data_IF_004172197111
#
_entry.id   IF_004172197111
#
_cell.length_a   1.000
_cell.length_b   1.000
_cell.length_c   1.000
_cell.angle_alpha   90.00
_cell.angle_beta   90.00
_cell.angle_gamma   90.00
#
_symmetry.space_group_name_H-M   'P 1'
#
loop_
_entity.id
_entity.type
_entity.pdbx_description
1 polymer ?
#
# COMPACT_ATOMS: atom_id res chain seq x y z
N UNK A 1 8.02 8.24 -30.07
CA UNK A 1 7.83 8.52 -29.14
C UNK A 1 8.31 9.97 -29.11
N UNK A 2 7.76 10.72 -27.57
CA UNK A 2 7.57 12.07 -27.79
C UNK A 2 8.54 13.23 -27.82
N UNK A 3 9.46 13.99 -28.39
CA UNK A 3 10.48 14.70 -28.37
C UNK A 3 11.08 15.25 -26.70
N UNK A 4 9.41 15.70 -25.93
CA UNK A 4 9.48 16.15 -24.86
C UNK A 4 10.26 14.80 -23.98
N UNK A 5 9.40 14.26 -23.96
CA UNK A 5 10.09 12.79 -22.89
C UNK A 5 11.33 12.53 -23.37
N UNK A 6 12.22 12.46 -24.29
CA UNK A 6 13.89 12.25 -24.38
C UNK A 6 14.31 13.25 -23.63
N UNK A 7 13.78 14.44 -23.95
CA UNK A 7 14.67 15.32 -24.13
C UNK A 7 14.94 15.80 -21.81
N UNK A 8 13.80 15.03 -21.85
CA UNK A 8 13.37 14.75 -19.81
C UNK A 8 14.35 13.56 -19.41
N UNK A 9 13.87 12.79 -20.13
CA UNK A 9 15.03 11.18 -19.54
C UNK A 9 16.80 11.57 -19.86
N UNK A 10 16.89 12.65 -21.07
CA UNK A 10 18.44 12.39 -20.92
C UNK A 10 19.14 14.05 -19.69
N UNK A 11 17.70 14.82 -19.32
CA UNK A 11 18.19 15.49 -18.42
C UNK A 11 18.32 14.55 -17.16
N UNK A 12 17.65 13.85 -16.89
CA UNK A 12 17.42 13.07 -15.27
C UNK A 12 18.69 12.15 -15.62
N UNK A 13 18.90 11.63 -16.50
CA UNK A 13 20.03 10.74 -16.65
C UNK A 13 21.80 11.28 -16.29
N UNK A 14 21.98 12.33 -17.13
CA UNK A 14 22.98 13.39 -16.82
C UNK A 14 23.17 13.42 -15.32
N UNK A 15 22.24 13.81 -14.70
CA UNK A 15 22.16 14.60 -13.01
C UNK A 15 22.38 12.90 -11.74
N UNK A 16 23.09 11.59 -12.89
CA UNK A 16 22.79 10.51 -12.74
C UNK A 16 24.34 10.01 -11.75
N UNK A 17 24.58 10.02 -10.91
CA UNK A 17 26.08 9.32 -10.49
C UNK A 17 26.53 7.59 -11.31
N UNK A 18 27.24 7.67 -12.19
CA UNK A 18 27.83 6.21 -12.92
C UNK A 18 27.09 4.99 -12.17
N UNK A 19 27.41 5.17 -11.14
CA UNK A 19 27.23 3.80 -10.05
C UNK A 19 25.56 3.61 -10.05
N UNK A 20 25.13 4.50 -10.53
CA UNK A 20 23.21 4.44 -9.92
C UNK A 20 23.08 4.22 -11.31
N UNK A 21 23.61 4.36 -12.35
CA UNK A 21 23.29 3.97 -14.11
C UNK A 21 23.45 2.59 -13.98
N UNK A 22 24.78 1.98 -13.26
CA UNK A 22 25.34 0.47 -13.39
C UNK A 22 24.62 -0.37 -12.90
N UNK A 23 24.14 0.42 -11.37
CA UNK A 23 22.96 -0.42 -10.76
C UNK A 23 21.42 -0.46 -11.62
N UNK A 24 20.92 0.30 -11.51
CA UNK A 24 19.60 0.55 -12.10
C UNK A 24 19.70 -0.96 -13.49
N UNK A 25 20.94 -0.74 -14.58
CA UNK A 25 20.90 -1.82 -15.76
C UNK A 25 21.65 -3.27 -15.01
N UNK A 26 22.28 -3.33 -13.76
CA UNK A 26 22.22 -4.67 -13.50
C UNK A 26 21.07 -4.85 -12.92
N UNK A 27 20.14 -4.64 -11.82
CA UNK A 27 18.86 -5.03 -11.62
C UNK A 27 17.62 -5.41 -12.77
N UNK A 28 18.03 -4.25 -13.83
CA UNK A 28 16.93 -4.42 -14.51
C UNK A 28 17.47 -5.97 -15.51
N UNK A 29 18.82 -6.33 -16.10
CA UNK A 29 19.19 -7.13 -16.64
C UNK A 29 18.83 -8.01 -15.83
N UNK A 30 19.26 -8.41 -14.40
CA UNK A 30 18.92 -9.37 -13.57
C UNK A 30 17.53 -10.07 -13.49
N UNK A 31 16.68 -9.05 -13.37
CA UNK A 31 15.20 -9.50 -12.83
C UNK A 31 14.51 -9.86 -14.15
N UNK A 32 15.43 -9.22 -15.53
CA UNK A 32 14.71 -10.06 -16.84
C UNK A 32 15.21 -11.66 -16.98
N UNK A 33 16.70 -11.85 -16.48
CA UNK A 33 17.14 -12.98 -16.81
C UNK A 33 17.31 -14.37 -15.74
N UNK A 34 17.28 -13.83 -14.68
CA UNK A 34 17.07 -14.92 -13.69
C UNK A 34 16.01 -15.09 -12.74
N UNK A 35 15.16 -14.04 -13.14
CA UNK A 35 13.69 -13.99 -12.46
C UNK A 35 13.85 -14.88 -11.18
N UNK A 36 12.79 -13.48 -10.16
CA UNK A 36 12.90 -13.57 -8.82
C UNK A 36 12.05 -15.04 -8.06
N UNK A 37 12.80 -15.57 -8.25
CA UNK A 37 12.20 -17.34 -7.58
C UNK A 37 12.40 -17.20 -6.05
N UNK A 38 11.62 -16.35 -5.16
CA UNK A 38 11.45 -16.37 -3.94
C UNK A 38 10.97 -17.68 -4.06
N UNK A 39 11.52 -18.71 -3.44
CA UNK A 39 11.00 -19.89 -2.79
C UNK A 39 10.43 -19.36 -1.27
N UNK A 40 8.67 -19.70 -1.41
CA UNK A 40 7.38 -19.16 -0.35
C UNK A 40 8.00 -20.37 0.84
N UNK A 41 8.68 -19.39 1.62
CA UNK A 41 8.88 -20.64 2.82
C UNK A 41 7.83 -19.90 3.89
N UNK A 42 6.74 -21.29 4.20
CA UNK A 42 5.58 -21.01 4.84
C UNK A 42 6.60 -21.17 6.22
N UNK A 43 6.71 -20.30 7.14
CA UNK A 43 6.69 -20.56 8.57
C UNK A 43 5.28 -20.82 9.72
N UNK A 44 5.17 -21.79 10.03
CA UNK A 44 4.48 -22.50 10.69
C UNK A 44 4.07 -21.91 12.57
N UNK A 45 5.58 -21.38 12.75
CA UNK A 45 5.53 -20.85 13.84
C UNK A 45 5.33 -19.39 14.15
N UNK A 46 3.85 -19.50 14.59
CA UNK A 46 3.50 -18.39 15.25
C UNK A 46 3.60 -17.31 16.32
N UNK A 47 4.25 -16.54 16.38
CA UNK A 47 4.80 -15.45 17.54
C UNK A 47 3.52 -14.25 17.66
N UNK A 48 3.22 -14.24 18.44
CA UNK A 48 1.96 -12.91 18.66
C UNK A 48 2.71 -11.83 19.02
N UNK A 49 2.67 -11.35 17.78
CA UNK A 49 2.86 -9.75 17.87
C UNK A 49 2.47 -8.97 18.84
N UNK A 50 3.11 -8.57 19.91
CA UNK A 50 2.11 -7.22 20.77
C UNK A 50 3.08 -5.57 20.57
N UNK A 51 1.56 -5.34 19.87
CA UNK A 51 2.05 -3.58 19.54
C UNK A 51 1.58 -2.83 20.64
N UNK A 52 2.79 -1.77 21.08
CA UNK A 52 2.70 -0.74 21.88
C UNK A 52 2.40 0.15 21.43
N UNK A 53 0.91 0.77 21.27
CA UNK A 53 0.26 1.89 20.62
C UNK A 53 0.85 3.01 21.14
N UNK A 54 1.99 3.81 21.06
CA UNK A 54 2.00 5.09 21.86
C UNK A 54 1.68 6.44 20.57
N UNK A 55 0.64 6.05 19.55
CA UNK A 55 0.78 7.20 18.06
C UNK A 55 -0.74 6.97 18.74
N UNK A 56 -1.08 8.17 18.48
CA UNK A 56 -2.57 8.83 18.49
C UNK A 56 -2.90 9.38 16.79
N UNK A 57 -3.35 8.45 15.76
CA UNK A 57 -3.55 8.54 14.46
C UNK A 57 -4.81 9.23 14.82
N UNK A 58 -4.79 10.44 14.05
CA UNK A 58 -5.86 11.41 13.42
C UNK A 58 -7.20 10.57 12.67
N UNK A 59 -7.84 11.12 12.96
CA UNK A 59 -9.44 10.81 12.33
C UNK A 59 -9.13 11.08 10.94
N UNK A 60 -9.36 10.04 9.49
CA UNK A 60 -8.99 10.22 8.58
C UNK A 60 -10.37 9.68 7.53
N UNK A 61 -10.82 8.52 8.62
CA UNK A 61 -12.22 7.84 7.91
C UNK A 61 -13.46 8.16 8.48
N UNK A 62 -14.25 8.37 8.27
CA UNK A 62 -15.72 8.36 8.82
C UNK A 62 -16.51 7.88 8.09
N UNK A 63 -16.96 6.70 8.94
CA UNK A 63 -17.80 5.38 8.37
C UNK A 63 -19.08 5.58 7.81
N UNK A 64 -19.91 6.84 8.66
CA UNK A 64 -21.74 7.09 8.47
C UNK A 64 -21.82 7.81 7.14
N UNK A 65 -20.70 8.27 6.38
CA UNK A 65 -20.37 8.78 5.19
C UNK A 65 -19.69 8.61 4.04
N UNK A 66 -19.12 7.11 4.64
CA UNK A 66 -18.23 6.47 3.62
C UNK A 66 -16.75 7.53 3.34
N UNK A 67 -16.51 8.00 4.28
CA UNK A 67 -15.92 9.32 3.68
C UNK A 67 -14.31 9.41 4.66
N UNK A 68 -13.81 9.96 3.50
CA UNK A 68 -12.01 10.09 4.01
C UNK A 68 -11.58 11.38 3.78
N UNK A 69 -10.28 11.89 4.76
CA UNK A 69 -10.18 13.28 4.82
C UNK A 69 -8.47 13.37 4.54
N UNK A 70 -7.84 13.57 3.32
CA UNK A 70 -6.43 13.34 3.40
C UNK A 70 -5.90 14.82 2.62
N UNK A 71 -4.54 15.25 3.85
CA UNK A 71 -3.94 17.01 3.21
C UNK A 71 -5.23 17.56 2.93
N UNK A 72 -5.97 17.93 4.07
CA UNK A 72 -7.11 18.82 4.08
C UNK A 72 -7.89 18.88 3.54
N UNK A 73 -7.99 17.51 2.48
CA UNK A 73 -9.35 17.41 1.39
C UNK A 73 -10.15 16.51 1.52
N UNK A 74 -11.41 16.51 1.75
CA UNK A 74 -12.11 15.28 1.90
C UNK A 74 -12.79 14.98 1.00
N UNK A 75 -12.81 13.60 0.85
CA UNK A 75 -13.67 12.64 -0.17
C UNK A 75 -15.05 12.05 -0.05
N UNK A 76 -16.30 11.98 -0.47
CA UNK A 76 -17.62 10.58 0.03
C UNK A 76 -17.60 9.84 -1.03
N UNK A 77 -17.38 8.15 -1.19
CA UNK A 77 -17.93 7.27 -1.78
C UNK A 77 -19.39 7.38 -1.53
N UNK A 78 -20.21 7.00 -2.90
CA UNK A 78 -21.62 6.76 -2.25
C UNK A 78 -22.41 5.35 -2.50
N UNK A 79 -21.02 4.48 -3.31
CA UNK A 79 -21.49 3.34 -2.61
C UNK A 79 -19.77 2.52 -2.41
N UNK A 80 -19.30 2.39 -3.52
CA UNK A 80 -18.11 1.33 -3.44
C UNK A 80 -17.03 2.39 -3.73
N UNK A 81 -16.09 2.09 -2.60
CA UNK A 81 -15.04 2.53 -2.82
C UNK A 81 -13.73 2.73 -3.89
N UNK A 82 -13.78 3.75 -4.22
CA UNK A 82 -12.80 3.80 -5.89
C UNK A 82 -10.92 3.77 -5.15
N UNK A 83 -10.40 2.74 -5.01
CA UNK A 83 -9.12 2.70 -4.35
C UNK A 83 -8.09 3.26 -5.63
N UNK A 84 -8.49 3.53 -6.40
CA UNK A 84 -7.98 4.18 -7.57
C UNK A 84 -7.78 5.75 -8.03
N UNK A 85 -8.94 6.43 -6.78
CA UNK A 85 -9.37 7.88 -6.72
C UNK A 85 -8.59 8.58 -6.82
N UNK A 86 -8.57 9.53 -8.05
CA UNK A 86 -7.12 10.36 -8.16
C UNK A 86 -7.36 11.80 -8.31
N UNK A 87 -8.38 12.10 -8.49
CA UNK A 87 -8.86 13.35 -8.72
C UNK A 87 -8.22 14.69 -7.96
N UNK A 88 -7.95 14.25 -6.94
CA UNK A 88 -7.33 15.60 -6.10
C UNK A 88 -5.58 14.68 -5.94
N UNK A 89 -4.99 14.13 -6.99
CA UNK A 89 -3.91 14.01 -7.33
C UNK A 89 -3.20 12.92 -6.49
N UNK A 90 -2.26 12.10 -7.19
CA UNK A 90 -1.12 10.59 -6.59
C UNK A 90 -1.29 11.43 -4.78
N UNK A 91 -0.54 11.76 -4.65
CA UNK A 91 -0.52 11.88 -3.18
C UNK A 91 -1.78 11.44 -2.16
N UNK A 92 -2.99 12.12 -2.51
CA UNK A 92 -4.28 11.77 -1.90
C UNK A 92 -4.57 10.48 -2.00
N UNK A 93 -4.55 9.67 -3.23
CA UNK A 93 -4.33 8.16 -3.53
C UNK A 93 -3.63 7.54 -3.23
N UNK A 94 -2.64 7.91 -2.34
CA UNK A 94 -1.55 7.18 -1.78
C UNK A 94 -1.83 7.38 -0.14
N UNK A 95 -2.29 8.15 0.23
CA UNK A 95 -2.71 7.84 1.93
C UNK A 95 -4.15 7.14 1.36
N UNK A 96 -5.27 7.41 1.00
CA UNK A 96 -5.67 6.28 0.53
C UNK A 96 -5.60 4.60 0.39
N UNK A 97 -4.49 4.85 0.18
CA UNK A 97 -3.73 3.61 -0.36
C UNK A 97 -3.24 2.90 0.93
N UNK A 98 -2.18 3.96 1.65
CA UNK A 98 -1.50 3.28 3.01
C UNK A 98 -1.82 2.53 4.20
N UNK A 99 -3.46 2.64 4.32
CA UNK A 99 -4.47 2.39 5.40
C UNK A 99 -4.16 2.64 6.33
N UNK A 100 -3.47 3.91 7.05
CA UNK A 100 -3.20 4.26 8.17
C UNK A 100 -4.75 4.47 9.18
N UNK A 101 -5.82 4.87 8.32
CA UNK A 101 -7.25 4.84 8.97
C UNK A 101 -7.48 3.90 9.81
N UNK A 102 -7.09 2.62 9.61
CA UNK A 102 -7.23 1.58 10.55
C UNK A 102 -6.61 1.82 11.63
N UNK A 103 -5.76 2.50 12.18
CA UNK A 103 -5.38 2.56 13.24
C UNK A 103 -6.29 3.78 14.31
N UNK A 104 -6.87 4.42 13.57
CA UNK A 104 -7.87 5.55 14.43
C UNK A 104 -8.22 4.82 15.45
N UNK A 105 -8.11 5.75 16.13
CA UNK A 105 -9.43 5.10 18.13
C UNK A 105 -11.02 4.50 17.63
N UNK A 106 -11.23 5.34 16.53
CA UNK A 106 -12.87 5.30 16.58
C UNK A 106 -13.26 4.04 14.96
N UNK A 107 -12.15 3.28 14.60
CA UNK A 107 -12.52 2.14 13.51
C UNK A 107 -13.01 1.11 14.60
N UNK A 108 -14.23 -0.12 14.49
CA UNK A 108 -14.19 -0.83 14.88
C UNK A 108 -13.58 -2.18 13.82
N UNK A 109 -13.46 -3.38 14.83
CA UNK A 109 -12.94 -4.63 14.16
C UNK A 109 -12.95 -5.02 12.81
N UNK A 110 -14.90 -4.79 12.58
CA UNK A 110 -15.86 -5.48 11.62
C UNK A 110 -15.30 -4.26 10.95
N UNK A 111 -15.19 -3.20 10.82
CA UNK A 111 -15.11 -2.28 10.09
C UNK A 111 -13.94 -2.32 8.80
N UNK A 112 -12.75 -1.93 10.04
CA UNK A 112 -11.54 -2.45 9.30
C UNK A 112 -11.32 -3.62 8.73
N UNK A 113 -11.88 -4.77 8.37
CA UNK A 113 -12.00 -5.99 8.00
C UNK A 113 -12.75 -6.23 6.89
N UNK A 114 -13.94 -5.24 6.58
CA UNK A 114 -14.48 -4.99 5.36
C UNK A 114 -13.73 -4.54 4.52
N UNK A 115 -12.84 -3.44 5.06
CA UNK A 115 -12.63 -2.62 4.26
C UNK A 115 -11.16 -3.02 3.86
N UNK A 116 -10.50 -4.06 4.23
CA UNK A 116 -9.18 -4.75 4.04
C UNK A 116 -9.85 -5.56 3.04
N UNK A 117 -11.00 -6.26 2.96
CA UNK A 117 -11.87 -7.34 2.19
C UNK A 117 -12.43 -6.73 0.80
N UNK A 118 -12.62 -5.33 1.37
CA UNK A 118 -12.99 -4.53 -0.16
C UNK A 118 -11.73 -4.21 -1.07
N UNK A 119 -10.49 -3.98 -0.45
CA UNK A 119 -9.70 -3.41 -1.32
C UNK A 119 -8.67 -4.78 -2.03
N UNK A 120 -8.81 -5.89 -0.93
CA UNK A 120 -8.21 -7.10 -1.51
C UNK A 120 -8.89 -7.47 -2.78
N UNK A 121 -10.05 -7.27 -3.08
CA UNK A 121 -11.22 -7.65 -4.47
C UNK A 121 -10.76 -6.94 -5.33
N UNK A 122 -10.04 -5.91 -5.18
CA UNK A 122 -9.87 -4.94 -6.30
C UNK A 122 -8.59 -5.15 -6.14
N UNK A 123 -7.68 -5.70 -5.96
CA UNK A 123 -6.53 -6.25 -6.34
C UNK A 123 -5.95 -5.91 -7.58
N UNK A 124 -6.16 -7.13 -8.27
CA UNK A 124 -5.93 -6.67 -9.87
C UNK A 124 -6.16 -5.84 -10.91
N UNK A 125 -6.78 -4.67 -10.09
CA UNK A 125 -7.50 -3.30 -10.42
C UNK A 125 -6.50 -1.99 -10.00
N UNK A 126 -5.89 -2.50 -9.05
CA UNK A 126 -5.37 -1.18 -8.81
C UNK A 126 -4.34 -1.01 -9.38
N UNK A 127 -3.87 0.58 -9.31
CA UNK A 127 -2.62 1.28 -10.20
C UNK A 127 -1.99 1.71 -8.71
N UNK A 128 -1.78 2.88 -8.19
CA UNK A 128 -0.67 3.49 -7.39
C UNK A 128 -0.72 2.81 -6.29
N UNK A 129 -1.81 1.89 -5.97
CA UNK A 129 -1.62 1.40 -5.19
C UNK A 129 -0.45 0.27 -4.50
N UNK A 130 -0.05 -0.25 -6.05
CA UNK A 130 0.76 -1.18 -6.17
C UNK A 130 2.20 -0.60 -6.59
N UNK A 131 2.55 0.34 -6.28
CA UNK A 131 3.77 0.81 -6.02
C UNK A 131 4.08 0.76 -4.59
N UNK A 132 5.84 0.61 -4.71
CA UNK A 132 6.53 -0.12 -3.25
C UNK A 132 6.00 0.96 -1.90
N UNK A 133 6.02 1.93 -2.26
CA UNK A 133 6.03 2.82 -0.97
C UNK A 133 4.19 2.83 -0.30
N UNK A 134 3.47 2.77 -1.26
CA UNK A 134 1.99 2.46 -0.26
C UNK A 134 2.21 0.81 0.00
N UNK A 135 2.87 -0.13 -0.91
CA UNK A 135 2.38 -1.35 -0.37
C UNK A 135 3.13 -1.38 1.17
N UNK A 136 4.33 -1.30 1.39
CA UNK A 136 5.33 -1.16 2.59
C UNK A 136 4.45 -0.32 3.58
N UNK A 137 3.80 0.82 3.73
CA UNK A 137 2.86 1.29 4.19
C UNK A 137 1.48 0.71 4.95
N UNK A 138 1.09 0.15 3.48
CA UNK A 138 0.00 -0.56 3.80
C UNK A 138 -0.18 -1.94 4.99
N UNK A 139 0.91 -2.55 4.24
CA UNK A 139 1.69 -3.94 4.88
C UNK A 139 2.06 -3.25 6.54
N UNK A 140 2.76 -2.47 7.05
CA UNK A 140 2.65 -2.26 8.61
C UNK A 140 1.62 -1.76 9.11
N UNK A 141 0.67 -1.08 8.43
CA UNK A 141 -1.03 -0.60 9.13
C UNK A 141 -1.63 -1.85 8.78
N UNK A 142 -1.83 -2.47 8.34
CA UNK A 142 -2.55 -3.91 8.14
C UNK A 142 -1.85 -4.70 9.38
N UNK A 143 -0.47 -4.95 9.27
CA UNK A 143 -0.36 -5.71 10.18
C UNK A 143 -0.19 -5.46 11.74
N UNK A 144 0.12 -4.56 11.90
CA UNK A 144 -0.67 -3.30 13.33
C UNK A 144 -2.33 -3.50 13.72
N UNK A 145 -2.92 -3.89 12.62
CA UNK A 145 -4.28 -3.39 13.39
C UNK A 145 -4.72 -4.63 12.97
N UNK A 146 -4.52 -5.77 12.59
CA UNK A 146 -4.69 -7.35 12.42
C UNK A 146 -3.93 -8.01 13.73
N UNK A 147 -3.33 -7.25 14.31
CA UNK A 147 -2.52 -7.79 15.59
C UNK A 147 -3.27 -7.52 16.72
N UNK A 148 -3.40 -5.98 16.68
CA UNK A 148 -4.42 -5.06 17.70
C UNK A 148 -5.39 -6.23 17.54
N UNK A 149 -5.83 -6.47 16.93
CA UNK A 149 -7.70 -6.27 17.13
C UNK A 149 -7.75 -8.66 17.15
N UNK A 150 -6.34 -8.99 17.11
CA UNK A 150 -6.54 -10.93 17.05
C UNK A 150 -7.47 -11.06 15.78
N UNK A 151 -7.09 -10.74 14.86
CA UNK A 151 -8.07 -11.00 13.64
C UNK A 151 -6.99 -12.36 13.73
N UNK A 152 -7.49 -13.39 13.26
CA UNK A 152 -6.86 -14.55 12.29
C UNK A 152 -7.70 -15.09 11.24
N UNK A 153 -7.53 -14.75 10.13
CA UNK A 153 -8.70 -14.94 9.00
C UNK A 153 -7.74 -14.90 7.37
N UNK A 154 -7.42 -16.58 7.24
CA UNK A 154 -6.63 -16.95 6.22
C UNK A 154 -6.20 -16.61 5.10
N UNK A 155 -7.73 -15.80 4.48
CA UNK A 155 -8.16 -14.92 3.33
C UNK A 155 -7.33 -13.69 3.08
N UNK A 156 -6.86 -12.98 4.51
CA UNK A 156 -5.97 -11.36 4.63
C UNK A 156 -4.77 -12.14 4.39
N UNK A 157 -4.32 -12.86 5.17
CA UNK A 157 -2.97 -13.57 5.70
C UNK A 157 -2.57 -13.85 4.38
N UNK A 158 -2.82 -14.63 3.67
CA UNK A 158 -2.63 -15.41 2.11
C UNK A 158 -2.23 -13.99 1.47
N UNK A 159 -3.89 -13.13 1.55
CA UNK A 159 -2.54 -11.94 0.59
C UNK A 159 -1.76 -10.74 0.90
N UNK A 160 -2.08 -10.74 2.59
CA UNK A 160 -0.84 -10.08 2.93
C UNK A 160 0.28 -10.78 2.62
N UNK A 161 0.10 -12.12 2.48
CA UNK A 161 2.32 -12.22 2.13
C UNK A 161 2.21 -12.28 0.70
N UNK A 162 1.15 -12.56 -0.03
CA UNK A 162 1.35 -12.43 -1.62
C UNK A 162 2.12 -10.83 -2.09
N UNK A 163 1.67 -10.01 -1.00
CA UNK A 163 2.09 -8.82 -1.08
C UNK A 163 3.30 -8.06 -1.11
N UNK A 164 3.66 -9.18 0.08
CA UNK A 164 5.65 -9.20 0.33
C UNK A 164 6.29 -10.10 -0.32
N UNK A 165 5.86 -10.86 -0.89
CA UNK A 165 6.50 -11.76 -1.67
C UNK A 165 6.31 -12.13 -3.38
#
# INVERSE_FOLDING_TARGET
MDIHKIKLLINTVIHLRAIQIYYRFYYFSRNRLFGCNVKKRIIHDFTQIVWVNRINYDNSYFKKENSFTFLNISHSFSDKINWNFNQFGKLWTYNLNYFDFLNQENISKETGIILIKDYIKDDDLLLDGKEPYPISLRGINWVKFLSKNKVNEEFIDINLYNHYY
#
